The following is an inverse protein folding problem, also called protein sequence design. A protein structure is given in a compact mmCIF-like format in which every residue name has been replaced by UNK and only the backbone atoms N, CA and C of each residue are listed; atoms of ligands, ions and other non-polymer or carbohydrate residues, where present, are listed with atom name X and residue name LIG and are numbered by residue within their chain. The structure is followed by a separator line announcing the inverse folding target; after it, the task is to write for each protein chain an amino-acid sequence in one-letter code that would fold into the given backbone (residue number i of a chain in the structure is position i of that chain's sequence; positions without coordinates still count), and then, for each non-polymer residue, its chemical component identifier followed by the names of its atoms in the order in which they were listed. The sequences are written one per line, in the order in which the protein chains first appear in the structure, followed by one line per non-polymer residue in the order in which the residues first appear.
data_IF_649885762724
#
_entry.id   IF_649885762724
#
_cell.length_a   1.000
_cell.length_b   1.000
_cell.length_c   1.000
_cell.angle_alpha   90.00
_cell.angle_beta   90.00
_cell.angle_gamma   90.00
#
_symmetry.space_group_name_H-M   'P 1'
#
loop_
_entity.id
_entity.type
_entity.pdbx_description
1 polymer ?
#
# COMPACT_ATOMS: atom_id res chain seq x y z
N UNK A 1 27.07 -9.35 89.13
CA UNK A 1 28.74 -10.05 88.49
C UNK A 1 27.93 -11.10 87.11
N UNK A 2 27.64 -10.64 86.14
CA UNK A 2 27.07 -11.36 84.71
C UNK A 2 26.71 -10.42 83.78
N UNK A 3 27.90 -10.72 82.84
CA UNK A 3 28.16 -9.59 81.33
C UNK A 3 26.96 -10.25 80.36
N UNK A 4 25.95 -9.40 80.00
CA UNK A 4 25.12 -9.95 78.92
C UNK A 4 25.93 -9.03 77.62
N UNK A 5 26.16 -9.99 77.03
CA UNK A 5 27.13 -9.96 75.59
C UNK A 5 25.67 -9.68 74.32
N UNK A 6 25.32 -8.53 73.67
CA UNK A 6 24.67 -8.33 72.45
C UNK A 6 24.92 -8.44 71.85
N UNK A 7 24.87 -9.49 70.74
CA UNK A 7 24.67 -10.11 69.47
C UNK A 7 24.18 -8.87 68.54
N UNK A 8 24.75 -8.36 67.65
CA UNK A 8 24.09 -7.58 66.49
C UNK A 8 24.12 -8.37 65.68
N UNK A 9 22.65 -8.69 64.69
CA UNK A 9 22.44 -9.21 63.45
C UNK A 9 22.55 -8.17 62.42
N UNK A 10 23.36 -7.98 61.37
CA UNK A 10 23.65 -7.33 60.44
C UNK A 10 22.78 -7.56 59.61
N UNK A 11 21.88 -7.62 59.28
CA UNK A 11 21.21 -8.28 57.93
C UNK A 11 21.62 -7.42 56.53
N UNK A 12 22.40 -7.80 55.89
CA UNK A 12 22.57 -7.51 54.72
C UNK A 12 21.61 -7.53 53.50
N UNK A 13 20.93 -6.59 53.35
CA UNK A 13 19.85 -6.33 52.18
C UNK A 13 20.33 -6.46 50.45
N UNK A 14 20.83 -7.79 49.90
CA UNK A 14 21.26 -7.46 48.18
C UNK A 14 20.15 -7.13 47.77
N UNK A 15 19.83 -5.72 47.10
CA UNK A 15 19.14 -5.48 46.33
C UNK A 15 19.87 -5.89 44.83
N UNK A 16 18.85 -6.84 44.04
CA UNK A 16 18.94 -7.03 43.24
C UNK A 16 18.42 -6.65 42.08
N UNK A 17 19.27 -5.50 41.32
CA UNK A 17 18.46 -4.21 40.33
C UNK A 17 18.47 -5.07 39.38
N UNK A 18 16.98 -5.47 38.95
CA UNK A 18 16.66 -5.81 37.39
C UNK A 18 17.13 -4.68 36.57
N UNK A 19 18.05 -4.79 35.40
CA UNK A 19 17.43 -3.94 34.97
C UNK A 19 17.49 -4.71 33.38
N UNK A 20 15.88 -4.30 33.13
CA UNK A 20 15.01 -4.46 32.01
C UNK A 20 16.13 -4.06 31.20
N UNK A 21 16.27 -4.45 30.17
CA UNK A 21 17.05 -4.11 29.02
C UNK A 21 15.60 -3.89 27.87
N UNK A 22 15.42 -2.73 27.42
CA UNK A 22 14.50 -2.13 26.69
C UNK A 22 15.34 -2.32 25.47
N UNK A 23 14.97 -3.40 24.75
CA UNK A 23 15.35 -3.73 23.16
C UNK A 23 14.16 -2.85 22.41
N UNK A 24 15.04 -1.75 22.34
CA UNK A 24 14.76 -1.09 20.80
C UNK A 24 14.29 -1.92 19.61
N UNK A 25 13.31 -2.39 19.38
CA UNK A 25 13.15 -2.82 18.19
C UNK A 25 13.47 -1.77 16.96
N UNK A 26 15.04 -1.85 16.48
CA UNK A 26 16.16 -0.82 15.65
C UNK A 26 14.74 -0.97 14.24
N UNK A 27 14.12 -0.54 13.78
CA UNK A 27 13.23 -0.98 12.50
C UNK A 27 14.32 -0.87 11.37
N UNK A 28 15.02 -2.07 11.01
CA UNK A 28 15.50 -2.68 9.67
C UNK A 28 15.20 -1.71 8.60
N UNK A 29 15.49 -0.61 8.53
CA UNK A 29 15.67 -0.26 7.03
C UNK A 29 16.72 -1.02 5.61
N UNK A 30 17.24 -1.78 5.96
CA UNK A 30 17.77 -2.85 5.03
C UNK A 30 16.56 -3.62 3.61
N UNK A 31 17.78 -3.56 2.69
CA UNK A 31 16.52 -4.49 1.71
C UNK A 31 16.51 -5.27 2.40
N UNK A 32 15.16 -6.21 2.21
CA UNK A 32 14.31 -7.05 2.24
C UNK A 32 14.12 -8.19 1.73
N UNK A 33 14.19 -9.35 1.41
CA UNK A 33 14.20 -10.40 0.21
C UNK A 33 12.47 -10.49 -0.34
N UNK A 34 12.31 -9.91 -1.13
CA UNK A 34 10.89 -10.50 -1.82
C UNK A 34 10.48 -11.21 -3.19
N UNK A 35 9.61 -12.11 -3.26
CA UNK A 35 9.18 -12.39 -4.79
C UNK A 35 7.68 -11.90 -4.89
N UNK A 36 7.72 -11.96 -6.98
CA UNK A 36 7.02 -11.53 -7.39
C UNK A 36 5.67 -12.27 -7.70
N UNK A 37 4.75 -12.26 -6.99
CA UNK A 37 3.37 -12.13 -7.29
C UNK A 37 2.19 -12.13 -8.45
N UNK A 38 1.85 -12.80 -9.40
CA UNK A 38 1.02 -12.33 -10.42
C UNK A 38 -0.18 -12.07 -9.76
N UNK A 39 -1.02 -11.13 -10.98
CA UNK A 39 -2.14 -10.49 -10.39
C UNK A 39 -3.08 -10.62 -11.84
N UNK A 40 -4.05 -11.00 -11.69
CA UNK A 40 -5.17 -11.11 -12.94
C UNK A 40 -6.35 -10.59 -12.55
N UNK A 41 -6.71 -9.06 -12.57
CA UNK A 41 -8.16 -8.90 -12.33
C UNK A 41 -8.95 -8.05 -13.35
N UNK A 42 -9.81 -8.42 -13.22
CA UNK A 42 -10.95 -7.81 -13.84
C UNK A 42 -12.11 -6.64 -13.41
N UNK A 43 -11.24 -5.00 -13.30
CA UNK A 43 -11.56 -4.26 -13.08
C UNK A 43 -13.21 -3.32 -13.44
N UNK A 44 -14.40 -3.17 -13.02
CA UNK A 44 -15.15 -2.40 -13.28
C UNK A 44 -15.37 -1.12 -12.80
N UNK A 45 -15.15 -0.17 -13.19
CA UNK A 45 -15.29 1.48 -13.06
C UNK A 45 -17.10 1.59 -12.48
N UNK A 46 -16.85 2.62 -11.53
CA UNK A 46 -18.82 2.81 -11.24
C UNK A 46 -18.87 4.09 -10.97
N UNK A 47 -18.94 5.22 -11.74
CA UNK A 47 -18.80 6.56 -11.87
C UNK A 47 -20.04 7.62 -11.63
N UNK A 48 -19.96 7.90 -10.22
CA UNK A 48 -21.36 9.20 -10.22
C UNK A 48 -20.65 10.63 -11.35
N UNK A 49 -19.46 10.75 -11.13
CA UNK A 49 -18.87 12.28 -11.31
C UNK A 49 -18.21 12.43 -12.38
N UNK A 50 -17.54 11.32 -12.76
CA UNK A 50 -16.55 11.05 -14.07
C UNK A 50 -17.17 9.72 -14.78
N UNK A 51 -17.00 9.63 -16.15
CA UNK A 51 -17.06 9.00 -17.30
C UNK A 51 -15.77 8.47 -17.63
N UNK A 52 -15.24 7.18 -17.97
CA UNK A 52 -14.19 7.11 -19.18
C UNK A 52 -14.72 6.22 -20.35
N UNK A 53 -13.98 6.37 -21.24
CA UNK A 53 -13.92 5.47 -21.94
C UNK A 53 -13.06 3.95 -21.91
N UNK A 54 -13.62 3.04 -22.01
CA UNK A 54 -12.55 1.85 -21.42
C UNK A 54 -10.89 1.72 -22.13
N UNK A 55 -10.61 2.13 -23.18
CA UNK A 55 -9.35 2.72 -23.57
C UNK A 55 -8.66 3.98 -22.26
N UNK A 56 -9.78 5.14 -21.81
CA UNK A 56 -8.92 6.22 -21.23
C UNK A 56 -9.00 5.12 -19.53
N UNK A 57 -9.93 4.59 -18.57
CA UNK A 57 -9.98 3.80 -17.73
C UNK A 57 -8.20 3.24 -17.96
N UNK A 58 -8.51 1.96 -19.04
CA UNK A 58 -7.04 1.32 -18.78
C UNK A 58 -6.09 1.98 -19.03
N UNK A 59 -5.69 3.18 -19.49
CA UNK A 59 -4.62 4.15 -19.62
C UNK A 59 -4.22 4.52 -18.08
N UNK A 60 -5.46 4.81 -17.65
CA UNK A 60 -5.83 5.77 -15.87
C UNK A 60 -5.11 4.50 -15.10
N UNK A 61 -5.81 3.64 -15.28
CA UNK A 61 -5.32 2.21 -14.22
C UNK A 61 -3.89 1.55 -14.45
N UNK A 62 -3.50 1.58 -15.42
CA UNK A 62 -2.10 1.65 -15.68
C UNK A 62 -0.58 2.42 -15.11
N UNK A 63 -1.02 3.98 -14.79
CA UNK A 63 -0.71 4.73 -14.50
C UNK A 63 -0.71 4.49 -12.96
N UNK A 64 -2.33 4.16 -12.27
CA UNK A 64 -1.95 3.35 -10.67
C UNK A 64 -1.61 2.69 -10.09
N UNK A 65 -1.11 1.67 -11.34
CA UNK A 65 -0.41 0.26 -11.18
C UNK A 65 1.44 0.78 -10.72
N UNK A 66 1.67 1.32 -11.83
CA UNK A 66 2.97 1.72 -11.76
C UNK A 66 3.40 2.36 -10.59
N UNK A 67 2.21 3.29 -10.44
CA UNK A 67 3.00 4.91 -9.07
C UNK A 67 2.31 3.46 -7.77
N UNK A 68 2.02 2.81 -7.53
CA UNK A 68 1.56 1.86 -6.38
C UNK A 68 2.35 1.16 -6.59
N UNK A 69 3.82 0.91 -7.33
CA UNK A 69 4.64 -0.18 -7.27
C UNK A 69 4.68 -1.75 -7.70
N UNK A 70 3.86 -1.51 -9.12
CA UNK A 70 3.69 -2.87 -9.77
C UNK A 70 4.96 -3.05 -10.65
N UNK A 71 5.46 -4.32 -10.98
CA UNK A 71 6.19 -4.31 -11.58
C UNK A 71 6.55 -3.27 -13.39
N UNK A 72 6.97 -3.01 -13.94
CA UNK A 72 7.12 -1.99 -14.85
C UNK A 72 6.65 -2.32 -16.35
N UNK A 73 6.29 -4.27 -16.22
CA UNK A 73 5.78 -4.56 -17.66
C UNK A 73 4.33 -5.23 -16.98
N UNK A 74 3.65 -4.06 -16.25
CA UNK A 74 2.02 -3.94 -15.92
C UNK A 74 1.20 -3.81 -17.35
N UNK A 75 0.12 -4.49 -17.42
CA UNK A 75 -0.81 -4.35 -18.54
C UNK A 75 -1.79 -3.80 -17.73
N UNK A 76 -2.69 -2.98 -18.30
CA UNK A 76 -4.05 -2.88 -18.32
C UNK A 76 -5.05 -2.35 -20.28
N UNK A 77 -5.50 -2.88 -19.68
CA UNK A 77 -6.18 -3.57 -21.17
C UNK A 77 -7.74 -2.96 -21.04
N UNK A 78 -8.15 -2.61 -22.20
CA UNK A 78 -9.19 -2.45 -22.35
C UNK A 78 -10.97 -3.49 -22.23
N UNK A 79 -11.97 -3.13 -21.48
CA UNK A 79 -12.70 -4.53 -20.93
C UNK A 79 -13.75 -3.97 -22.36
N UNK A 80 -15.22 -5.13 -22.31
CA UNK A 80 -16.04 -4.76 -23.05
C UNK A 80 -16.33 -3.44 -22.36
N UNK A 81 -16.88 -2.32 -23.55
CA UNK A 81 -17.99 -1.12 -23.30
C UNK A 81 -18.84 -1.46 -23.80
N UNK A 82 -20.00 -0.85 -23.19
CA UNK A 82 -21.51 -0.92 -23.36
C UNK A 82 -21.26 -0.07 -24.51
N UNK A 83 -20.98 1.04 -24.38
CA UNK A 83 -21.09 1.96 -25.51
C UNK A 83 -20.18 2.45 -27.01
N UNK A 84 -19.87 1.23 -27.08
CA UNK A 84 -18.74 0.92 -28.02
C UNK A 84 -16.93 1.87 -27.42
N UNK A 85 -16.53 1.44 -28.55
CA UNK A 85 -15.18 1.79 -28.36
C UNK A 85 -14.60 3.43 -28.26
N UNK A 86 -13.51 4.13 -27.44
CA UNK A 86 -13.95 5.70 -27.13
C UNK A 86 -14.88 6.51 -26.81
N UNK A 87 -16.18 5.58 -26.32
CA UNK A 87 -17.34 6.82 -25.74
C UNK A 87 -17.28 6.20 -24.50
N UNK A 88 -17.48 7.51 -23.44
CA UNK A 88 -17.50 7.80 -22.23
C UNK A 88 -18.32 6.34 -22.19
N UNK A 89 -18.56 5.91 -20.41
CA UNK A 89 -19.49 5.32 -19.83
C UNK A 89 -18.99 5.17 -18.32
N UNK A 90 -20.41 5.23 -17.54
CA UNK A 90 -20.08 5.33 -16.36
C UNK A 90 -19.85 4.00 -15.98
N UNK A 91 -19.98 2.47 -16.66
CA UNK A 91 -19.45 1.30 -16.10
C UNK A 91 -18.45 0.70 -16.90
N UNK A 92 -17.41 1.76 -17.35
CA UNK A 92 -16.24 1.18 -18.13
C UNK A 92 -15.25 -0.04 -17.26
N UNK A 93 -14.93 -0.84 -18.25
CA UNK A 93 -14.56 -2.27 -17.71
C UNK A 93 -12.69 -2.40 -18.33
N UNK A 94 -11.75 -2.60 -17.34
CA UNK A 94 -10.39 -2.62 -17.93
C UNK A 94 -10.07 -4.32 -17.38
N UNK A 95 -9.22 -4.81 -18.06
CA UNK A 95 -8.34 -6.06 -17.58
C UNK A 95 -7.28 -5.75 -17.28
N UNK A 96 -6.60 -6.40 -15.70
CA UNK A 96 -5.39 -5.58 -15.72
C UNK A 96 -4.30 -6.72 -15.15
N UNK A 97 -3.30 -7.01 -16.11
CA UNK A 97 -2.46 -8.44 -15.04
C UNK A 97 -1.08 -7.41 -14.72
N UNK A 98 -0.64 -7.80 -14.15
CA UNK A 98 0.46 -7.09 -13.24
C UNK A 98 1.17 -7.97 -12.19
N UNK A 99 2.52 -7.45 -11.64
CA UNK A 99 3.10 -8.18 -10.32
C UNK A 99 3.58 -7.52 -9.45
N UNK A 100 3.15 -7.65 -8.17
CA UNK A 100 3.45 -6.93 -6.89
C UNK A 100 4.57 -7.56 -6.20
N UNK A 101 5.55 -7.22 -5.34
CA UNK A 101 6.47 -7.70 -4.80
C UNK A 101 6.01 -7.82 -2.99
N UNK A 102 5.91 -9.54 -2.62
CA UNK A 102 5.92 -9.64 -1.49
C UNK A 102 6.74 -10.08 -1.24
N UNK A 103 6.40 -10.18 0.44
CA UNK A 103 7.69 -10.23 1.70
C UNK A 103 8.10 -12.03 1.36
N UNK A 104 9.08 -13.03 1.19
CA UNK A 104 9.06 -14.05 1.28
C UNK A 104 8.64 -14.83 2.76
N UNK A 105 8.14 -15.28 2.48
CA UNK A 105 7.14 -16.17 3.58
C UNK A 105 5.55 -16.08 3.33
N UNK A 106 5.38 -15.05 2.33
CA UNK A 106 3.88 -14.63 2.47
C UNK A 106 2.95 -15.35 0.75
N UNK A 107 4.20 -15.66 -0.01
CA UNK A 107 3.68 -16.02 -1.43
C UNK A 107 4.78 -17.26 -1.72
N UNK A 108 3.69 -18.23 -2.74
CA UNK A 108 4.11 -19.43 -3.30
C UNK A 108 5.52 -19.10 -4.90
N UNK A 109 6.50 -20.27 -3.34
CA UNK A 109 8.05 -19.87 -4.21
C UNK A 109 8.49 -20.55 -5.57
N UNK A 110 7.49 -19.93 -6.70
CA UNK A 110 7.97 -19.98 -7.77
C UNK A 110 8.75 -19.33 -8.41
N UNK A 111 9.02 -18.33 -8.13
CA UNK A 111 10.31 -17.23 -8.43
C UNK A 111 11.82 -16.90 -7.68
N UNK A 112 12.38 -17.07 -8.43
CA UNK A 112 13.80 -16.72 -7.18
C UNK A 112 13.37 -14.94 -6.33
N UNK A 113 14.17 -15.37 -5.09
CA UNK A 113 14.00 -14.04 -4.13
C UNK A 113 14.68 -12.98 -4.63
N UNK A 114 14.10 -11.87 -4.38
CA UNK A 114 14.70 -10.54 -4.93
C UNK A 114 14.77 -9.50 -4.27
N UNK A 115 16.29 -8.55 -3.83
CA UNK A 115 15.71 -7.26 -2.91
C UNK A 115 14.47 -6.40 -3.09
N UNK A 116 14.27 -6.54 -2.37
CA UNK A 116 12.85 -5.39 -2.32
C UNK A 116 13.38 -4.05 -1.31
N UNK A 117 12.12 -3.08 -1.50
CA UNK A 117 12.45 -1.93 -0.27
C UNK A 117 11.14 -1.66 0.00
N UNK A 118 10.66 -0.89 1.49
CA UNK A 118 9.75 -0.02 1.71
C UNK A 118 10.02 1.24 0.62
N UNK A 119 9.11 1.76 0.04
CA UNK A 119 9.03 2.76 -0.87
C UNK A 119 7.56 3.71 -0.61
N UNK A 120 7.78 5.15 0.26
CA UNK A 120 6.62 6.18 0.11
C UNK A 120 5.74 6.65 -1.65
N UNK A 121 4.45 6.25 -1.17
CA UNK A 121 4.22 6.79 -2.40
C UNK A 121 2.83 7.46 -1.92
N UNK A 122 2.28 8.45 -2.73
CA UNK A 122 1.44 9.72 -2.34
C UNK A 122 0.77 9.25 -3.77
N UNK A 123 -0.66 9.41 -3.77
CA UNK A 123 -1.43 9.79 -4.87
C UNK A 123 -2.26 10.95 -4.36
N UNK A 124 -2.40 11.91 -4.98
CA UNK A 124 -2.93 12.99 -5.53
C UNK A 124 -3.44 13.89 -6.52
N UNK A 125 -4.16 15.12 -6.34
CA UNK A 125 -4.29 15.66 -7.59
C UNK A 125 -2.90 16.10 -8.29
N UNK A 126 -2.98 15.59 -9.70
CA UNK A 126 -1.04 15.74 -10.03
C UNK A 126 -0.24 14.99 -9.81
N UNK A 127 -0.61 13.75 -9.04
CA UNK A 127 0.98 12.71 -8.30
C UNK A 127 -0.13 11.17 -8.33
N UNK A 128 0.32 10.69 -9.47
CA UNK A 128 1.06 11.24 -10.78
C UNK A 128 0.39 11.86 -11.66
N UNK A 129 1.08 12.95 -12.36
CA UNK A 129 1.00 14.01 -13.40
C UNK A 129 -0.45 13.70 -13.99
N UNK A 130 -0.90 12.62 -14.39
CA UNK A 130 -2.02 11.68 -15.28
C UNK A 130 -3.07 12.03 -14.62
N UNK A 131 -2.42 12.07 -13.17
CA UNK A 131 -4.48 11.92 -12.19
C UNK A 131 -4.71 13.49 -11.89
N UNK A 132 -6.24 13.91 -11.83
CA UNK A 132 -6.87 14.88 -11.85
C UNK A 132 -7.99 14.70 -11.28
N UNK A 133 -8.42 15.65 -10.52
CA UNK A 133 -9.91 16.07 -9.21
C UNK A 133 -10.75 14.83 -9.82
N UNK A 134 -11.02 14.99 -11.11
CA UNK A 134 -11.82 14.19 -11.80
C UNK A 134 -12.04 12.73 -11.21
N UNK A 135 -10.13 12.11 -11.25
CA UNK A 135 -10.48 10.75 -10.82
C UNK A 135 -10.13 10.18 -9.78
N UNK A 136 -10.96 10.98 -8.69
CA UNK A 136 -11.05 10.97 -7.21
C UNK A 136 -11.95 9.32 -6.97
N UNK A 137 -13.05 9.76 -7.77
CA UNK A 137 -13.89 7.96 -7.70
C UNK A 137 -12.90 6.90 -7.95
N UNK A 138 -12.42 7.05 -9.11
CA UNK A 138 -11.32 5.79 -9.74
C UNK A 138 -10.06 5.26 -8.71
N UNK A 139 -9.67 6.30 -8.24
CA UNK A 139 -8.80 6.50 -7.03
C UNK A 139 -8.96 5.85 -5.89
N UNK A 140 -9.97 5.66 -5.40
CA UNK A 140 -11.02 4.73 -4.34
C UNK A 140 -11.12 3.65 -4.72
N UNK A 141 -11.73 3.54 -5.78
CA UNK A 141 -12.05 2.10 -6.24
C UNK A 141 -10.95 1.39 -6.47
N UNK A 142 -9.95 2.22 -6.78
CA UNK A 142 -8.66 1.50 -6.85
C UNK A 142 -7.86 0.94 -5.96
N UNK A 143 -7.79 2.03 -4.84
CA UNK A 143 -7.37 1.44 -3.66
C UNK A 143 -8.33 0.53 -2.50
N UNK A 144 -9.54 0.24 -2.75
CA UNK A 144 -10.59 -0.78 -1.57
C UNK A 144 -10.48 -1.77 -2.83
N UNK A 145 -10.62 -1.89 -4.19
CA UNK A 145 -10.23 -2.98 -5.32
C UNK A 145 -8.58 -3.91 -5.70
N UNK A 146 -8.23 -2.69 -5.63
CA UNK A 146 -6.49 -3.01 -6.21
C UNK A 146 -5.97 -2.81 -5.45
N UNK A 147 -5.50 -2.21 -4.82
CA UNK A 147 -3.96 -1.91 -3.45
C UNK A 147 -3.87 -2.91 -3.02
N UNK A 148 -5.04 -3.39 -1.98
CA UNK A 148 -5.03 -4.91 -1.53
C UNK A 148 -4.05 -5.82 -2.00
N UNK A 149 -4.19 -5.87 -3.58
CA UNK A 149 -3.31 -7.02 -3.58
C UNK A 149 -1.68 -6.67 -4.09
N UNK A 150 -1.15 -5.26 -3.12
CA UNK A 150 -0.27 -4.85 -3.09
C UNK A 150 0.34 -5.12 -1.02
N UNK A 151 1.88 -5.21 -0.95
CA UNK A 151 2.16 -5.40 0.17
C UNK A 151 2.54 -4.18 0.22
N UNK A 152 1.55 -3.78 1.43
CA UNK A 152 1.37 -2.38 1.81
C UNK A 152 1.48 -1.88 3.23
N UNK A 153 1.81 -0.68 3.92
CA UNK A 153 1.93 -0.38 5.21
C UNK A 153 1.56 0.86 5.28
N UNK A 154 1.48 1.94 6.73
CA UNK A 154 1.49 2.87 7.18
C UNK A 154 0.37 3.56 6.04
N UNK A 155 -0.87 3.29 5.72
CA UNK A 155 -1.75 3.92 4.59
C UNK A 155 -2.80 5.04 5.78
N UNK A 156 -2.17 6.07 5.22
CA UNK A 156 -2.97 7.67 5.10
C UNK A 156 -4.11 7.70 3.97
N UNK A 157 -5.56 7.61 4.49
CA UNK A 157 -6.41 7.72 3.96
C UNK A 157 -7.28 9.51 4.01
N UNK A 158 -6.94 10.30 3.17
CA UNK A 158 -7.39 11.97 3.91
C UNK A 158 -8.46 12.17 2.01
N UNK A 159 -8.87 11.26 1.47
CA UNK A 159 -9.42 11.52 0.12
C UNK A 159 -10.71 11.55 0.57
N UNK A 160 -11.53 12.60 -0.35
CA UNK A 160 -12.83 13.11 -0.08
C UNK A 160 -13.65 12.99 -1.58
N UNK A 161 -14.64 11.83 -2.05
CA UNK A 161 -15.06 11.95 -3.51
C UNK A 161 -16.39 12.74 -3.13
N UNK A 162 -16.57 13.54 -3.43
CA UNK A 162 -17.95 14.64 -3.20
C UNK A 162 -19.31 13.66 -4.75
N UNK A 163 -20.06 12.95 -4.97
CA UNK A 163 -20.72 12.45 -5.87
C UNK A 163 -21.13 13.85 -6.64
N UNK A 164 -21.27 13.59 -8.14
CA UNK A 164 -22.08 14.40 -8.90
C UNK A 164 -21.53 15.57 -8.92
N UNK A 165 -20.16 16.12 -8.58
CA UNK A 165 -19.25 17.20 -8.24
C UNK A 165 -17.78 17.26 -8.40
N UNK A 166 -17.22 17.93 -8.78
CA UNK A 166 -15.75 18.16 -8.36
C UNK A 166 -15.15 19.08 -7.28
N UNK A 167 -16.09 20.32 -7.07
CA UNK A 167 -15.89 20.96 -5.90
C UNK A 167 -15.94 20.46 -4.92
N UNK A 168 -14.78 20.33 -3.62
CA UNK A 168 -14.86 19.90 -2.70
C UNK A 168 -14.60 18.42 -2.44
N UNK A 169 -14.24 17.77 -3.80
CA UNK A 169 -13.27 16.78 -3.87
C UNK A 169 -11.75 17.01 -3.79
N UNK A 170 -11.48 15.42 -2.78
CA UNK A 170 -10.08 15.69 -2.71
C UNK A 170 -9.30 14.66 -2.81
N UNK A 171 -8.47 14.44 -3.40
CA UNK A 171 -7.64 13.16 -3.89
C UNK A 171 -6.17 13.26 -2.24
N UNK A 172 -6.22 12.51 -1.97
CA UNK A 172 -4.79 12.32 -0.78
C UNK A 172 -4.95 11.12 -0.07
N UNK A 173 -4.15 9.85 -0.60
CA UNK A 173 -3.64 8.38 -0.34
C UNK A 173 -2.33 8.66 -0.34
N UNK A 174 -2.11 8.15 0.82
CA UNK A 174 -0.82 8.38 0.85
C UNK A 174 -0.38 6.98 1.82
N UNK A 175 0.88 5.90 1.03
CA UNK A 175 0.88 4.93 1.72
C UNK A 175 1.97 4.53 1.20
N UNK A 176 3.18 3.46 2.28
CA UNK A 176 4.40 2.72 1.59
C UNK A 176 4.21 1.44 1.08
N UNK A 177 4.75 0.77 0.11
CA UNK A 177 4.40 -0.58 -0.41
C UNK A 177 6.02 -0.90 -0.83
N UNK A 178 6.02 -2.42 0.05
CA UNK A 178 7.24 -3.19 -0.48
C UNK A 178 7.13 -3.25 -2.22
N UNK A 179 8.91 -2.86 -2.58
CA UNK A 179 8.94 -2.43 -4.59
C UNK A 179 9.74 -3.18 -4.47
N UNK A 180 10.70 -3.74 -5.63
CA UNK A 180 12.02 -3.94 -6.25
C UNK A 180 12.64 -2.45 -6.07
N UNK A 181 14.31 -2.93 -5.23
CA UNK A 181 15.02 -1.68 -4.76
C UNK A 181 15.32 -1.46 -6.22
N UNK A 182 15.95 0.09 -6.36
CA UNK A 182 15.86 0.68 -7.97
C UNK A 182 17.32 1.05 -7.80
#
# INVERSE_FOLDING_TARGET
MTSLRALQLSCVLIICGVTMAASASETATGPEQGVWQKHEYSFQFLGFTTTYSCDGLASKLKVLLIAAGARADAKSTSGACSRGYGTPDKFARAYLKFYTLSAVGTADNASPPISGTWRSVALADRSPRELRLGDCELVEQFRDKVLPMFTTRNIDNRMTCVPNQLSGSVINLKFEVFAKFM
#
